data_IF_257440327183
#
_entry.id   IF_257440327183
#
_cell.length_a   1.000
_cell.length_b   1.000
_cell.length_c   1.000
_cell.angle_alpha   90.00
_cell.angle_beta   90.00
_cell.angle_gamma   90.00
#
_symmetry.space_group_name_H-M   'P 1'
#
loop_
_entity.id
_entity.type
_entity.pdbx_description
1 polymer ?
#
# COMPACT_ATOMS: atom_id res chain seq x y z
N UNK A 1 -21.01 10.64 -4.25
CA UNK A 1 -19.84 11.38 -3.86
C UNK A 1 -19.47 10.09 -3.21
N UNK A 2 -18.07 9.26 -3.49
CA UNK A 2 -17.80 8.35 -2.90
C UNK A 2 -16.46 8.96 -1.91
N UNK A 3 -16.42 8.85 -0.57
CA UNK A 3 -15.79 9.13 0.70
C UNK A 3 -14.99 7.93 1.31
N UNK A 4 -13.85 7.75 1.31
CA UNK A 4 -12.98 6.32 1.64
C UNK A 4 -12.03 7.06 2.56
N UNK A 5 -11.53 6.40 3.68
CA UNK A 5 -10.88 6.68 4.98
C UNK A 5 -9.26 6.17 4.74
N UNK A 6 -8.61 6.82 4.99
CA UNK A 6 -7.09 6.62 5.13
C UNK A 6 -6.68 5.66 5.99
N UNK A 7 -6.01 4.39 5.75
CA UNK A 7 -4.97 3.60 6.48
C UNK A 7 -3.75 4.46 7.46
N UNK A 8 -3.90 4.98 8.56
CA UNK A 8 -3.26 5.60 8.93
C UNK A 8 -2.82 5.19 10.96
N UNK A 9 -1.24 5.14 10.98
CA UNK A 9 -0.69 5.21 12.13
C UNK A 9 -1.60 6.17 13.54
N UNK A 10 -1.96 7.15 13.02
CA UNK A 10 -2.78 8.17 14.21
C UNK A 10 -3.78 8.56 13.60
N UNK A 11 -4.90 7.28 13.33
CA UNK A 11 -5.94 7.40 13.22
C UNK A 11 -6.74 6.14 13.70
N UNK A 12 -7.93 6.25 14.06
CA UNK A 12 -8.79 5.25 14.50
C UNK A 12 -8.48 3.20 13.44
N UNK A 13 -8.10 4.03 12.31
CA UNK A 13 -7.89 2.68 11.28
C UNK A 13 -6.02 2.74 11.42
N UNK A 14 -5.13 2.58 12.59
CA UNK A 14 -3.66 2.47 13.14
C UNK A 14 -3.74 0.94 12.58
N UNK A 15 -4.23 0.35 13.03
CA UNK A 15 -3.77 -1.26 13.35
C UNK A 15 -5.05 -2.58 12.72
N UNK A 16 -4.44 -3.36 11.73
CA UNK A 16 -5.45 -4.23 11.03
C UNK A 16 -6.11 -4.93 11.85
N UNK A 17 -5.67 -5.18 13.32
CA UNK A 17 -7.23 -5.93 13.74
C UNK A 17 -8.21 -5.14 14.29
N UNK A 18 -7.79 -3.77 14.86
CA UNK A 18 -9.25 -3.03 15.23
C UNK A 18 -9.98 -2.68 13.86
N UNK A 19 -9.19 -2.57 12.68
CA UNK A 19 -9.95 -2.34 11.45
C UNK A 19 -11.13 -3.32 11.07
N UNK A 20 -10.54 -4.50 11.58
CA UNK A 20 -11.13 -5.71 11.24
C UNK A 20 -12.49 -5.63 12.16
N UNK A 21 -12.64 -5.54 13.10
CA UNK A 21 -13.44 -5.31 14.21
C UNK A 21 -14.26 -3.81 14.00
N UNK A 22 -13.88 -2.84 13.38
CA UNK A 22 -14.67 -1.66 13.07
C UNK A 22 -15.59 -1.80 11.39
N UNK A 23 -14.48 -2.86 11.16
CA UNK A 23 -15.77 -3.10 9.18
C UNK A 23 -17.02 -4.12 9.78
N UNK A 24 -16.53 -4.72 11.04
CA UNK A 24 -18.00 -5.15 11.33
C UNK A 24 -19.23 -4.62 11.60
N UNK A 25 -18.40 -3.32 12.50
CA UNK A 25 -20.01 -2.29 12.86
C UNK A 25 -20.08 -1.76 11.84
N UNK A 26 -19.63 -1.56 11.09
CA UNK A 26 -19.58 0.24 9.51
C UNK A 26 -19.26 -0.77 8.50
N UNK A 27 -19.80 -1.80 8.06
CA UNK A 27 -19.97 -2.46 6.87
C UNK A 27 -19.84 -1.64 5.14
N UNK A 28 -20.44 -0.60 5.53
CA UNK A 28 -20.32 0.36 4.29
C UNK A 28 -18.70 1.14 4.31
N UNK A 29 -17.87 0.99 5.39
CA UNK A 29 -16.87 1.77 5.11
C UNK A 29 -16.06 1.60 3.75
N UNK A 30 -15.34 2.52 2.99
CA UNK A 30 -14.32 2.59 2.38
C UNK A 30 -13.27 2.85 2.56
N UNK A 31 -11.95 2.43 1.74
CA UNK A 31 -10.90 2.48 2.52
C UNK A 31 -9.81 3.02 1.24
N UNK A 32 -9.26 4.16 1.64
CA UNK A 32 -7.84 4.47 0.78
C UNK A 32 -6.59 4.15 1.35
N UNK A 33 -6.23 3.14 0.80
CA UNK A 33 -5.23 2.15 1.36
C UNK A 33 -3.51 2.51 2.05
N UNK A 34 -3.10 2.98 2.65
CA UNK A 34 -1.79 2.89 2.61
C UNK A 34 -1.30 1.92 4.00
N UNK A 35 -0.99 0.74 3.48
CA UNK A 35 -0.39 -0.32 4.33
C UNK A 35 0.84 0.07 4.91
N UNK A 36 1.37 0.80 4.66
CA UNK A 36 2.93 1.62 5.08
C UNK A 36 2.54 1.26 6.29
N UNK A 37 1.58 2.42 7.01
CA UNK A 37 1.48 2.28 8.25
C UNK A 37 1.24 1.04 8.75
N UNK A 38 0.32 0.04 8.89
CA UNK A 38 -0.22 -1.08 9.38
C UNK A 38 1.47 -2.00 9.53
N UNK A 39 2.30 -1.56 8.03
CA UNK A 39 3.44 -2.49 8.22
C UNK A 39 4.33 -2.24 9.90
N UNK A 40 4.73 -0.58 9.92
CA UNK A 40 5.43 -0.20 10.84
C UNK A 40 4.83 -0.14 11.96
N UNK A 41 3.06 -0.02 12.04
CA UNK A 41 2.58 -0.43 14.04
C UNK A 41 3.24 -2.03 13.94
N UNK A 42 2.89 -3.24 13.17
CA UNK A 42 3.16 -4.32 13.94
C UNK A 42 4.89 -4.48 13.65
N UNK A 43 5.37 -4.04 13.12
CA UNK A 43 7.05 -4.02 13.34
C UNK A 43 7.49 -5.11 12.66
N UNK A 44 6.67 -5.57 11.45
CA UNK A 44 6.76 -6.94 10.48
C UNK A 44 5.86 -6.29 8.96
N UNK A 45 6.23 -7.38 8.29
CA UNK A 45 5.50 -7.16 6.83
C UNK A 45 4.55 -8.35 7.43
N UNK A 46 2.83 -8.26 6.89
CA UNK A 46 1.70 -9.03 7.25
C UNK A 46 1.23 -9.75 6.59
N UNK A 47 2.27 -10.75 6.27
CA UNK A 47 2.27 -11.90 5.31
C UNK A 47 2.57 -13.18 5.99
N UNK A 48 2.03 -13.26 7.26
CA UNK A 48 2.17 -14.49 8.02
C UNK A 48 0.54 -15.28 7.30
N UNK A 49 0.45 -16.68 7.45
CA UNK A 49 -0.66 -17.40 6.84
C UNK A 49 -2.02 -17.14 7.53
N UNK A 50 -1.96 -16.48 9.24
CA UNK A 50 -2.94 -15.74 10.07
C UNK A 50 -3.57 -14.17 9.71
N UNK A 51 -2.61 -13.63 8.84
CA UNK A 51 -3.00 -12.14 8.76
C UNK A 51 -3.67 -12.44 7.29
N UNK A 52 -5.18 -12.54 7.36
CA UNK A 52 -6.56 -12.40 6.96
C UNK A 52 -7.09 -11.34 6.65
N UNK A 53 -6.51 -10.15 5.37
CA UNK A 53 -7.59 -8.63 5.68
C UNK A 53 -8.26 -8.45 4.31
N UNK A 54 -8.92 -9.84 3.70
CA UNK A 54 -9.69 -10.08 2.62
C UNK A 54 -10.72 -9.20 2.58
N UNK A 55 -11.68 -8.70 4.25
CA UNK A 55 -12.48 -8.33 4.50
C UNK A 55 -12.00 -6.64 4.41
N UNK A 56 -10.65 -6.21 4.52
CA UNK A 56 -10.81 -4.80 4.23
C UNK A 56 -10.26 -4.44 2.60
N UNK A 57 -9.69 -5.65 2.17
CA UNK A 57 -9.35 -5.75 0.77
C UNK A 57 -10.42 -5.52 0.40
N UNK A 58 -11.72 -6.19 0.30
CA UNK A 58 -12.78 -5.89 -0.72
C UNK A 58 -13.51 -4.67 -0.51
N UNK A 59 -13.10 -3.82 0.66
CA UNK A 59 -13.68 -2.69 0.49
C UNK A 59 -12.63 -1.46 0.51
N UNK A 60 -11.41 -1.52 -0.53
CA UNK A 60 -10.76 -0.81 -0.61
C UNK A 60 -11.06 -0.16 -2.14
N UNK A 61 -10.91 1.17 -1.91
CA UNK A 61 -11.53 2.55 -3.21
C UNK A 61 -10.43 2.74 -3.82
N UNK A 62 -9.17 3.22 -3.12
CA UNK A 62 -8.22 4.23 -3.69
C UNK A 62 -6.59 3.31 -2.41
N UNK A 63 -5.47 3.41 -3.48
CA UNK A 63 -4.69 3.03 -2.72
C UNK A 63 -3.35 4.00 -2.75
N UNK A 64 -2.58 4.10 -1.68
CA UNK A 64 -1.34 5.24 -1.57
C UNK A 64 -0.45 3.77 -1.57
N UNK A 65 0.61 4.25 -2.61
CA UNK A 65 1.38 3.52 -3.05
C UNK A 65 2.94 3.90 -2.20
N UNK A 66 2.84 3.83 -0.34
CA UNK A 66 4.30 3.74 -0.15
C UNK A 66 4.52 2.61 0.39
N UNK A 67 5.90 2.47 0.40
CA UNK A 67 6.58 1.73 0.57
C UNK A 67 6.98 1.41 2.09
N UNK A 68 6.75 0.87 3.47
CA UNK A 68 6.93 1.22 4.30
C UNK A 68 7.73 -0.16 4.57
N UNK A 69 8.80 -0.72 6.33
CA UNK A 69 9.30 -1.72 6.66
C UNK A 69 9.15 -1.80 7.68
N UNK A 70 9.73 -2.84 8.58
CA UNK A 70 9.48 -2.95 9.93
C UNK A 70 9.67 -1.65 11.10
N UNK A 71 11.05 -1.01 10.59
CA UNK A 71 11.16 0.18 11.41
C UNK A 71 10.85 1.58 10.50
N UNK A 72 10.28 1.41 9.92
CA UNK A 72 9.51 2.88 9.72
C UNK A 72 8.74 2.88 8.39
N UNK A 73 7.48 3.74 8.38
CA UNK A 73 6.28 3.90 7.65
C UNK A 73 6.72 3.98 6.12
N UNK A 74 8.10 4.43 5.56
CA UNK A 74 8.36 4.74 4.41
C UNK A 74 10.41 4.37 4.06
N UNK A 75 10.54 3.68 3.32
CA UNK A 75 11.78 3.28 2.62
C UNK A 75 12.63 4.36 1.90
N UNK A 76 13.68 4.34 2.76
CA UNK A 76 14.35 5.17 2.22
C UNK A 76 14.38 5.22 0.55
N UNK A 77 14.63 4.24 -0.11
CA UNK A 77 14.23 4.28 -1.62
C UNK A 77 14.01 2.69 -1.98
N UNK A 78 12.86 2.95 -2.80
CA UNK A 78 12.20 1.70 -2.78
C UNK A 78 12.82 0.20 -3.89
N UNK A 79 13.85 0.84 -4.78
CA UNK A 79 14.67 0.36 -5.62
C UNK A 79 16.08 -0.65 -4.56
N UNK A 80 16.05 -0.12 -3.60
CA UNK A 80 17.03 -0.39 -3.07
C UNK A 80 17.12 -2.10 -2.68
N UNK A 81 18.10 -2.61 -2.77
CA UNK A 81 18.26 -4.02 -2.71
C UNK A 81 17.53 -4.44 -1.52
N UNK A 82 18.02 -4.26 -0.26
CA UNK A 82 18.13 -4.36 0.66
C UNK A 82 16.56 -4.52 1.05
N UNK A 83 15.62 -3.10 0.72
CA UNK A 83 14.19 -3.13 0.75
C UNK A 83 13.57 -3.86 -0.32
N UNK A 84 14.00 -4.93 -1.14
CA UNK A 84 13.35 -5.42 -2.05
C UNK A 84 12.17 -6.26 -1.60
N UNK A 85 12.31 -7.14 -0.17
CA UNK A 85 11.43 -7.52 0.46
C UNK A 85 9.95 -7.34 0.76
N UNK A 86 9.95 -5.56 1.14
CA UNK A 86 9.27 -5.14 1.75
C UNK A 86 8.38 -4.60 0.06
N UNK A 87 9.11 -4.05 -0.74
CA UNK A 87 8.57 -3.71 -1.90
C UNK A 87 7.75 -4.87 -2.65
N UNK A 88 8.20 -6.27 -2.68
CA UNK A 88 7.29 -6.86 -3.03
C UNK A 88 6.44 -7.33 -2.42
N UNK A 89 6.55 -7.00 -0.98
CA UNK A 89 5.20 -7.51 -0.45
C UNK A 89 4.22 -6.54 -0.61
N UNK A 90 4.43 -4.88 -0.21
CA UNK A 90 3.39 -4.46 -1.10
C UNK A 90 3.28 -4.12 -1.90
N UNK A 91 3.69 -4.82 -3.04
CA UNK A 91 3.34 -5.27 -5.04
C UNK A 91 2.17 -6.22 -4.60
N UNK A 92 2.60 -7.38 -4.00
CA UNK A 92 1.41 -8.28 -3.73
C UNK A 92 0.33 -8.05 -3.04
N UNK A 93 0.19 -7.12 -2.04
CA UNK A 93 -0.66 -6.46 -1.51
C UNK A 93 -1.96 -5.53 -2.34
N UNK A 94 -1.16 -5.12 -3.59
CA UNK A 94 -1.61 -4.04 -4.39
C UNK A 94 -2.29 -4.90 -5.38
N UNK A 95 -1.81 -6.21 -5.55
CA UNK A 95 -2.43 -6.89 -6.58
C UNK A 95 -3.63 -7.38 -6.03
N UNK A 96 -3.62 -7.81 -4.85
CA UNK A 96 -4.89 -8.18 -3.54
C UNK A 96 -6.28 -7.58 -3.97
N UNK A 97 -5.52 -6.04 -3.93
CA UNK A 97 -6.70 -5.07 -4.45
C UNK A 97 -7.50 -5.21 -5.60
N UNK A 98 -6.05 -4.85 -6.29
CA UNK A 98 -6.87 -5.35 -7.56
C UNK A 98 -7.76 -6.04 -8.49
N UNK A 99 -7.05 -7.13 -7.89
CA UNK A 99 -8.39 -8.34 -7.83
C UNK A 99 -9.69 -8.25 -7.64
N UNK A 100 -9.73 -7.60 -6.31
CA UNK A 100 -10.84 -7.73 -5.78
C UNK A 100 -11.66 -6.22 -6.18
N UNK A 101 -11.08 -5.08 -6.44
CA UNK A 101 -12.04 -4.34 -7.46
C UNK A 101 -12.32 -4.81 -8.83
N UNK A 102 -11.30 -5.61 -9.60
CA UNK A 102 -11.92 -6.00 -10.83
C UNK A 102 -13.67 -7.24 -10.16
N UNK A 103 -13.15 -8.03 -9.59
CA UNK A 103 -14.21 -8.34 -9.11
C UNK A 103 -15.28 -7.82 -8.78
N UNK A 104 -15.29 -6.39 -8.04
CA UNK A 104 -16.69 -6.07 -7.87
C UNK A 104 -16.95 -4.84 -8.83
N UNK A 105 -16.45 -4.79 -9.90
CA UNK A 105 -17.09 -4.66 -11.47
C UNK A 105 -16.25 -2.81 -11.31
N UNK A 106 -15.00 -2.80 -10.95
CA UNK A 106 -14.20 -1.16 -11.12
C UNK A 106 -14.10 -1.35 -12.08
N UNK A 107 -14.34 -0.12 -13.27
CA UNK A 107 -13.67 0.56 -15.05
C UNK A 107 -11.99 0.33 -14.57
N UNK A 108 -11.75 0.71 -13.99
CA UNK A 108 -10.15 1.27 -13.47
C UNK A 108 -9.92 1.06 -12.15
N UNK A 109 -8.45 1.13 -11.73
CA UNK A 109 -8.26 1.65 -10.34
C UNK A 109 -7.17 2.86 -10.14
N UNK A 110 -7.08 3.26 -8.88
CA UNK A 110 -6.19 4.81 -8.97
C UNK A 110 -5.49 4.13 -7.79
N UNK A 111 -4.44 4.85 -8.08
CA UNK A 111 -2.95 4.91 -7.16
C UNK A 111 -2.39 5.56 -6.94
N UNK A 112 -1.74 6.62 -5.83
CA UNK A 112 -1.45 7.89 -5.50
C UNK A 112 -0.31 7.24 -5.46
N UNK A 113 1.14 7.32 -5.90
CA UNK A 113 2.64 7.30 -5.35
C UNK A 113 2.92 8.89 -3.85
N UNK A 114 3.08 7.98 -2.81
CA UNK A 114 3.04 8.68 -2.10
C UNK A 114 4.16 9.18 -0.66
N UNK A 115 5.76 9.14 -1.33
CA UNK A 115 6.43 9.39 -0.76
C UNK A 115 6.91 10.35 0.24
N UNK A 116 6.69 10.69 1.03
CA UNK A 116 6.94 11.97 1.72
C UNK A 116 7.94 12.81 2.39
N UNK A 117 8.02 13.78 1.89
CA UNK A 117 9.28 14.58 3.21
C UNK A 117 9.48 15.12 4.87
N UNK A 118 7.95 14.92 5.49
CA UNK A 118 7.73 15.38 6.58
C UNK A 118 8.45 14.07 7.69
N UNK A 119 9.69 14.11 7.60
CA UNK A 119 10.14 12.58 8.29
C UNK A 119 9.95 11.65 7.95
N UNK A 120 9.57 11.52 6.85
CA UNK A 120 9.32 10.12 6.28
C UNK A 120 10.79 10.06 5.20
N UNK A 121 10.94 11.12 4.58
CA UNK A 121 12.12 11.05 3.67
C UNK A 121 13.55 11.23 4.56
N UNK A 122 14.28 9.91 4.50
CA UNK A 122 15.58 10.03 5.40
C UNK A 122 16.48 11.08 5.04
N UNK A 123 17.18 11.81 6.26
CA UNK A 123 18.35 12.22 5.71
C UNK A 123 19.58 11.97 6.40
N UNK A 124 20.56 12.48 5.44
CA UNK A 124 22.00 11.70 6.46
C UNK A 124 22.21 12.83 7.51
N UNK A 125 22.30 12.52 8.70
CA UNK A 125 23.11 12.99 10.14
C UNK A 125 23.73 14.26 10.06
N UNK A 126 23.51 15.06 10.97
CA UNK A 126 24.08 16.63 10.94
C UNK A 126 24.41 17.16 9.84
N UNK A 127 24.00 16.80 8.69
CA UNK A 127 23.75 17.67 7.44
C UNK A 127 22.29 18.47 6.92
N UNK A 128 21.61 17.27 7.71
CA UNK A 128 20.15 17.07 7.20
C UNK A 128 19.82 16.65 5.29
N UNK A 129 21.15 16.31 4.47
CA UNK A 129 20.64 16.38 3.13
C UNK A 129 19.92 15.22 2.92
N UNK A 130 18.82 14.92 2.58
CA UNK A 130 17.96 14.05 1.64
C UNK A 130 18.61 12.91 1.09
N UNK A 131 18.43 11.75 1.30
CA UNK A 131 19.26 10.76 1.44
C UNK A 131 18.75 10.17 -0.24
N UNK A 132 17.32 11.00 -0.83
CA UNK A 132 16.72 10.52 -1.70
C UNK A 132 16.22 11.97 -2.51
N UNK A 133 15.83 12.00 -3.97
CA UNK A 133 15.37 13.37 -4.46
C UNK A 133 14.04 12.67 -4.42
N UNK A 134 12.75 13.52 -3.44
CA UNK A 134 11.39 12.91 -3.33
C UNK A 134 10.82 13.23 -4.64
N UNK A 135 11.02 13.97 -5.76
CA UNK A 135 9.87 13.89 -6.91
C UNK A 135 10.45 12.92 -7.52
N UNK A 136 12.18 12.23 -7.73
CA UNK A 136 12.09 11.09 -8.81
C UNK A 136 11.75 9.78 -7.80
N UNK A 137 11.54 9.78 -6.58
CA UNK A 137 11.25 8.17 -5.67
C UNK A 137 9.91 8.29 -6.00
N UNK A 138 9.05 9.33 -6.00
CA UNK A 138 7.66 9.18 -6.98
C UNK A 138 7.37 9.16 -8.17
N UNK A 139 8.12 9.24 -8.40
CA UNK A 139 8.09 9.47 -10.39
C UNK A 139 8.70 7.86 -10.39
N UNK A 140 9.62 7.81 -10.37
CA UNK A 140 10.17 5.89 -10.11
C UNK A 140 9.05 5.11 -9.85
N UNK A 141 8.20 5.42 -8.35
CA UNK A 141 6.81 4.45 -8.11
C UNK A 141 5.92 4.62 -9.28
N UNK A 142 5.53 5.97 -9.54
CA UNK A 142 5.00 5.67 -10.36
C UNK A 142 5.01 4.77 -11.98
N UNK A 143 6.11 4.94 -12.38
CA UNK A 143 6.42 4.40 -13.33
C UNK A 143 6.47 2.74 -13.40
N UNK A 144 7.08 2.75 -12.03
CA UNK A 144 7.42 0.92 -11.65
C UNK A 144 5.72 0.22 -11.47
N UNK A 145 5.45 1.10 -10.85
CA UNK A 145 3.57 0.39 -10.43
C UNK A 145 2.70 0.39 -11.97
N UNK A 146 2.66 1.12 -12.74
CA UNK A 146 1.60 1.50 -13.99
C UNK A 146 2.07 0.36 -14.54
N UNK A 147 3.76 -0.16 -15.00
CA UNK A 147 4.33 -1.48 -15.84
C UNK A 147 3.68 -2.79 -14.89
N UNK A 148 4.05 -2.70 -13.63
CA UNK A 148 3.75 -4.00 -12.81
C UNK A 148 2.00 -4.01 -12.56
N UNK A 149 1.63 -3.23 -12.46
CA UNK A 149 -0.09 -3.26 -13.18
C UNK A 149 -0.47 -3.56 -14.60
N UNK A 150 0.13 -3.05 -15.58
CA UNK A 150 -0.14 -3.95 -17.23
C UNK A 150 0.32 -5.71 -17.06
N UNK A 151 1.47 -5.88 -16.40
CA UNK A 151 1.92 -7.35 -16.17
C UNK A 151 0.72 -8.09 -15.39
N UNK A 152 -0.20 -7.54 -14.32
CA UNK A 152 -1.37 -8.06 -13.94
C UNK A 152 -2.14 -8.09 -14.47
N UNK A 153 -2.68 -7.29 -15.66
CA UNK A 153 -3.54 -7.09 -16.78
C UNK A 153 -3.62 -8.62 -17.49
N UNK A 154 -2.08 -8.48 -18.16
CA UNK A 154 -1.63 -9.74 -19.02
C UNK A 154 -1.76 -10.96 -18.43
N UNK A 155 -1.31 -11.26 -16.92
CA UNK A 155 -1.86 -12.77 -16.45
C UNK A 155 -2.99 -12.79 -16.27
N UNK A 156 -3.99 -11.97 -15.76
CA UNK A 156 -5.56 -11.93 -15.68
C UNK A 156 -6.40 -12.15 -16.60
N UNK A 157 -6.17 -11.79 -17.52
CA UNK A 157 -6.40 -11.83 -19.44
C UNK A 157 -6.98 -13.72 -19.54
N UNK A 158 -5.47 -14.09 -18.82
CA UNK A 158 -5.10 -15.89 -19.58
C UNK A 158 -5.67 -16.53 -18.74
N UNK A 159 -6.19 -16.24 -17.38
CA UNK A 159 -7.06 -16.94 -16.95
C UNK A 159 -8.14 -17.39 -17.37
N UNK A 160 -8.92 -18.95 -17.51
CA UNK A 160 -10.07 -19.02 -17.56
C UNK A 160 -10.90 -18.71 -16.74
N UNK A 161 -12.19 -17.86 -17.69
CA UNK A 161 -13.20 -17.45 -16.42
C UNK A 161 -13.76 -18.61 -15.40
N UNK A 162 -14.11 -18.74 -14.08
CA UNK A 162 -14.82 -19.91 -13.71
C UNK A 162 -15.98 -20.19 -14.65
#
# INVERSE_FOLDING_TARGET
MTCSFETHRATSLYSPWLTLEIIQQLPQLRFTADISHWVVVSERLLDDPSDDFSAFIDRVHHVQARVGYDQGPQVPHPAAPEYQPALAFAERFWQQIWRSQRQRGYPQTTLTPEFGADGYLHHLPFTNVPVADLWSLNAWMATRQQAHFQQFLTLTEQEPQP
#
